data_IF_242544296266
#
_entry.id   IF_242544296266
#
_cell.length_a   1.000
_cell.length_b   1.000
_cell.length_c   1.000
_cell.angle_alpha   90.00
_cell.angle_beta   90.00
_cell.angle_gamma   90.00
#
_symmetry.space_group_name_H-M   'P 1'
#
loop_
_entity.id
_entity.type
_entity.pdbx_description
1 polymer ?
#
# COMPACT_ATOMS: atom_id res chain seq x y z
N UNK A 1 12.70 -2.42 -4.88
CA UNK A 1 12.86 -2.23 -7.14
C UNK A 1 14.03 -1.94 -7.62
N UNK A 2 14.03 -1.91 -8.67
CA UNK A 2 15.55 -2.22 -9.65
C UNK A 2 16.17 -0.77 -9.53
N UNK A 3 17.13 -0.28 -9.43
CA UNK A 3 17.72 0.94 -9.79
C UNK A 3 17.63 1.51 -11.37
N UNK A 4 17.55 2.82 -11.53
CA UNK A 4 17.90 3.02 -12.94
C UNK A 4 18.73 2.74 -13.71
N UNK A 5 20.00 2.75 -12.56
CA UNK A 5 21.38 1.91 -13.66
C UNK A 5 21.29 0.32 -13.45
N UNK A 6 20.52 0.12 -12.98
CA UNK A 6 20.47 -1.53 -13.28
C UNK A 6 19.27 -1.36 -14.93
N UNK A 7 18.51 -0.85 -14.54
CA UNK A 7 17.76 -0.87 -15.87
C UNK A 7 18.66 -0.49 -17.16
N UNK A 8 19.14 0.38 -17.28
CA UNK A 8 20.27 1.14 -17.92
C UNK A 8 21.23 -0.20 -18.67
N UNK A 9 21.77 -0.56 -17.36
CA UNK A 9 22.81 -1.65 -17.89
C UNK A 9 21.86 -2.62 -18.34
N UNK A 10 21.09 -3.13 -18.24
CA UNK A 10 19.98 -4.57 -19.17
C UNK A 10 19.06 -4.10 -20.10
N UNK A 11 19.09 -2.93 -20.16
CA UNK A 11 19.25 -1.84 -21.70
C UNK A 11 20.19 -2.49 -22.66
N UNK A 12 21.77 -1.60 -22.08
CA UNK A 12 22.71 -2.12 -22.79
C UNK A 12 23.06 -3.44 -23.45
N UNK A 13 22.37 -4.23 -22.52
CA UNK A 13 22.78 -5.69 -22.56
C UNK A 13 21.92 -6.04 -24.17
N UNK A 14 20.49 -5.42 -24.06
CA UNK A 14 19.75 -5.48 -25.23
C UNK A 14 18.33 -6.55 -24.84
N UNK A 15 18.16 -6.54 -23.45
CA UNK A 15 16.95 -7.33 -22.84
C UNK A 15 16.00 -6.82 -23.48
N UNK A 16 14.87 -7.97 -23.69
CA UNK A 16 13.72 -7.68 -24.54
C UNK A 16 12.48 -7.84 -23.63
N UNK A 17 12.39 -8.27 -22.70
CA UNK A 17 11.72 -8.27 -21.77
C UNK A 17 11.88 -7.96 -20.24
N UNK A 18 10.82 -6.91 -19.65
CA UNK A 18 10.89 -6.40 -18.47
C UNK A 18 9.23 -7.04 -17.49
N UNK A 19 9.73 -7.60 -16.37
CA UNK A 19 8.25 -7.87 -16.09
C UNK A 19 8.33 -7.45 -14.57
N UNK A 20 7.38 -6.84 -13.89
CA UNK A 20 7.13 -6.69 -12.75
C UNK A 20 5.96 -6.97 -12.39
N UNK A 21 5.79 -7.79 -10.93
CA UNK A 21 4.74 -7.98 -10.20
C UNK A 21 4.70 -7.62 -8.67
N UNK A 22 3.79 -7.27 -7.98
CA UNK A 22 3.52 -6.57 -6.48
C UNK A 22 1.95 -7.21 -6.25
N UNK A 23 1.59 -7.28 -5.17
CA UNK A 23 0.36 -7.28 -4.46
C UNK A 23 -0.02 -5.56 -4.34
N UNK A 24 0.80 -5.28 -4.46
CA UNK A 24 0.29 -3.28 -4.56
C UNK A 24 0.23 -2.60 -5.79
N UNK A 25 -0.71 -2.20 -6.46
CA UNK A 25 -0.91 -1.62 -7.95
C UNK A 25 0.11 -0.86 -7.81
N UNK A 26 0.25 0.21 -7.26
CA UNK A 26 1.43 1.27 -7.38
C UNK A 26 2.62 1.35 -7.54
N UNK A 27 2.80 0.48 -6.78
CA UNK A 27 4.71 -0.10 -7.22
C UNK A 27 4.92 -0.85 -8.43
N UNK A 28 3.53 -1.53 -8.94
CA UNK A 28 3.98 -2.05 -10.61
C UNK A 28 3.88 -1.23 -11.40
N UNK A 29 2.89 -0.09 -10.94
CA UNK A 29 3.16 0.85 -12.07
C UNK A 29 4.35 2.29 -11.54
N UNK A 30 4.76 2.38 -10.62
CA UNK A 30 6.23 2.93 -10.59
C UNK A 30 7.27 2.11 -11.45
N UNK A 31 7.30 1.21 -11.55
CA UNK A 31 8.37 -0.12 -11.87
C UNK A 31 8.68 0.00 -13.53
N UNK A 32 7.16 -0.38 -13.85
CA UNK A 32 6.84 0.24 -15.08
C UNK A 32 7.16 1.20 -15.65
N UNK A 33 6.67 2.01 -15.53
CA UNK A 33 7.07 3.88 -16.17
C UNK A 33 8.16 3.95 -15.71
N UNK A 34 8.95 3.72 -14.15
CA UNK A 34 10.80 3.84 -14.20
C UNK A 34 11.63 2.87 -15.42
N UNK A 35 10.75 1.99 -15.84
CA UNK A 35 11.83 1.55 -17.11
C UNK A 35 11.06 1.96 -18.68
N UNK A 36 10.15 2.19 -18.46
CA UNK A 36 9.43 3.15 -19.56
C UNK A 36 10.46 4.03 -20.16
N UNK A 37 10.83 5.31 -18.86
CA UNK A 37 11.67 6.48 -18.81
C UNK A 37 12.85 5.70 -19.23
N UNK A 38 13.42 4.58 -18.66
CA UNK A 38 15.19 4.40 -19.41
C UNK A 38 14.92 3.91 -20.26
N UNK A 39 14.07 3.25 -21.24
CA UNK A 39 14.23 2.32 -22.36
C UNK A 39 13.93 3.30 -23.36
N UNK A 40 12.93 4.10 -23.09
CA UNK A 40 12.63 5.80 -24.03
C UNK A 40 13.67 6.80 -24.23
N UNK A 41 14.57 7.05 -23.24
CA UNK A 41 15.23 8.18 -22.95
C UNK A 41 16.22 8.61 -24.50
N UNK A 42 16.74 7.43 -24.81
CA UNK A 42 17.41 7.71 -25.90
C UNK A 42 16.06 7.72 -27.40
N UNK A 43 14.75 7.43 -27.50
CA UNK A 43 14.17 7.59 -28.04
C UNK A 43 12.89 8.67 -28.58
N UNK A 44 12.96 9.41 -29.74
CA UNK A 44 12.32 10.12 -30.32
C UNK A 44 10.52 9.71 -30.18
N UNK A 45 10.36 8.40 -30.29
CA UNK A 45 9.34 7.57 -30.25
C UNK A 45 8.26 7.40 -28.62
N UNK A 46 7.62 7.73 -28.45
CA UNK A 46 6.56 7.65 -27.62
C UNK A 46 5.98 5.88 -27.74
N UNK A 47 6.34 5.14 -26.21
CA UNK A 47 6.02 3.98 -26.00
C UNK A 47 4.74 3.42 -26.08
N UNK A 48 4.12 2.36 -27.08
CA UNK A 48 3.21 2.22 -27.09
C UNK A 48 2.04 1.35 -25.97
N UNK A 49 1.20 1.92 -26.36
CA UNK A 49 0.38 1.12 -24.46
C UNK A 49 -0.52 0.11 -24.79
N UNK A 50 -0.83 -0.65 -24.29
CA UNK A 50 -1.78 -1.93 -24.42
C UNK A 50 -2.40 -2.09 -23.20
N UNK A 51 -3.37 -1.27 -23.02
CA UNK A 51 -4.62 -1.31 -21.99
C UNK A 51 -5.55 -2.78 -21.77
N UNK A 52 -5.32 -2.96 -20.48
CA UNK A 52 -6.54 -4.14 -20.15
C UNK A 52 -5.77 -5.37 -19.31
N UNK A 53 -6.72 -6.09 -19.07
CA UNK A 53 -6.09 -7.50 -18.65
C UNK A 53 -5.62 -8.75 -18.99
N UNK A 54 -6.64 -8.37 -20.42
CA UNK A 54 -6.00 -9.51 -21.06
C UNK A 54 -5.49 -8.66 -22.77
N UNK A 55 -5.22 -7.84 -22.56
CA UNK A 55 -4.26 -7.14 -24.38
C UNK A 55 -4.49 -8.26 -25.59
N UNK A 56 -5.18 -8.05 -26.36
CA UNK A 56 -4.90 -8.94 -27.83
C UNK A 56 -3.27 -9.18 -28.17
N UNK A 57 -3.33 -10.30 -28.53
CA UNK A 57 -1.82 -10.53 -28.66
C UNK A 57 -1.25 -10.06 -30.14
N UNK A 58 -2.82 -9.74 -31.38
CA UNK A 58 -2.30 -9.20 -32.44
C UNK A 58 -1.75 -7.95 -32.23
N UNK A 59 -2.50 -7.30 -31.11
CA UNK A 59 -2.48 -5.67 -31.04
C UNK A 59 -0.19 -5.73 -30.57
N UNK A 60 0.04 -6.73 -29.90
CA UNK A 60 1.11 -6.70 -29.61
C UNK A 60 2.12 -6.75 -30.77
N UNK A 61 1.87 -8.10 -31.53
CA UNK A 61 2.34 -8.33 -32.93
C UNK A 61 2.75 -7.31 -33.78
N UNK A 62 1.35 -6.07 -33.74
CA UNK A 62 1.71 -5.34 -34.76
C UNK A 62 2.69 -4.01 -33.77
N UNK A 63 2.30 -3.87 -33.21
CA UNK A 63 3.25 -2.71 -31.89
C UNK A 63 4.42 -3.12 -32.38
N UNK A 64 4.86 -4.44 -31.98
CA UNK A 64 6.39 -4.68 -31.77
C UNK A 64 6.87 -5.14 -33.32
N UNK A 65 5.78 -5.30 -34.05
CA UNK A 65 6.42 -5.57 -35.22
C UNK A 65 7.01 -4.26 -36.19
N UNK A 66 6.44 -3.54 -36.13
CA UNK A 66 6.75 -2.02 -36.76
C UNK A 66 7.61 -1.31 -36.48
N UNK A 67 8.64 -1.26 -37.61
CA UNK A 67 10.08 -0.92 -37.32
C UNK A 67 10.20 0.55 -36.84
N UNK A 68 10.64 1.37 -36.09
CA UNK A 68 11.16 2.48 -35.86
C UNK A 68 11.83 2.94 -36.91
N UNK A 69 11.49 3.88 -37.38
CA UNK A 69 12.10 5.03 -38.22
C UNK A 69 13.27 5.57 -38.24
N UNK A 70 13.60 5.54 -36.96
CA UNK A 70 15.02 5.94 -36.29
C UNK A 70 16.20 4.91 -35.71
N UNK A 71 15.49 3.60 -36.35
CA UNK A 71 16.02 2.69 -35.60
C UNK A 71 16.32 2.05 -34.24
N UNK A 72 15.71 2.41 -33.71
CA UNK A 72 15.46 2.31 -32.15
C UNK A 72 15.02 0.90 -32.11
N UNK A 73 15.16 0.50 -30.95
CA UNK A 73 14.05 -0.41 -30.56
C UNK A 73 12.78 0.07 -30.11
N UNK A 74 11.65 -0.35 -30.38
CA UNK A 74 10.21 -0.16 -29.48
C UNK A 74 9.98 -0.40 -28.99
N UNK A 75 9.17 0.72 -27.66
CA UNK A 75 8.77 0.08 -26.37
C UNK A 75 7.77 -0.29 -26.58
N UNK A 76 6.60 -1.20 -25.84
CA UNK A 76 5.57 -1.93 -25.72
C UNK A 76 5.74 -2.05 -24.15
N UNK A 77 4.26 -1.51 -23.64
CA UNK A 77 3.86 -1.98 -22.79
C UNK A 77 2.56 -2.33 -22.29
N UNK A 78 2.63 -3.33 -20.87
CA UNK A 78 1.15 -3.56 -20.58
C UNK A 78 1.14 -3.78 -19.59
N UNK A 79 0.67 -2.67 -19.03
CA UNK A 79 0.68 -2.10 -17.57
C UNK A 79 -0.26 -3.23 -16.72
N UNK A 80 -1.01 -3.44 -16.95
CA UNK A 80 -1.67 -4.36 -16.14
C UNK A 80 -2.54 -5.62 -16.26
N UNK A 81 -1.58 -6.68 -16.77
CA UNK A 81 -1.54 -7.70 -17.82
C UNK A 81 -2.17 -9.13 -16.39
N UNK A 82 -3.21 -9.54 -16.31
CA UNK A 82 -3.70 -10.74 -15.74
C UNK A 82 -3.70 -11.96 -16.01
N UNK A 83 -2.53 -12.51 -16.25
CA UNK A 83 -2.31 -14.02 -16.98
C UNK A 83 -3.45 -14.98 -16.58
N UNK A 84 -4.27 -14.75 -15.91
CA UNK A 84 -5.20 -15.46 -15.52
C UNK A 84 -6.55 -15.31 -16.51
N UNK A 85 -6.46 -13.87 -16.86
CA UNK A 85 -7.55 -13.55 -17.72
C UNK A 85 -7.23 -14.09 -19.21
N UNK A 86 -6.49 -14.76 -19.96
CA UNK A 86 -6.00 -15.32 -21.02
C UNK A 86 -6.69 -17.10 -20.98
N UNK A 87 -7.12 -17.43 -22.45
CA UNK A 87 -7.16 -18.82 -22.06
C UNK A 87 -5.49 -19.74 -22.90
N UNK A 88 -5.56 -20.83 -22.45
CA UNK A 88 -4.41 -21.39 -22.32
C UNK A 88 -3.95 -21.41 -23.72
N UNK A 89 -4.48 -21.06 -24.78
CA UNK A 89 -4.19 -20.90 -26.11
C UNK A 89 -3.07 -19.71 -26.14
N UNK A 90 -4.02 -18.64 -26.07
CA UNK A 90 -3.74 -17.39 -25.79
C UNK A 90 -2.31 -16.74 -25.09
N UNK A 91 -2.47 -17.57 -23.78
CA UNK A 91 -1.29 -17.24 -23.06
C UNK A 91 0.19 -18.13 -23.52
N UNK A 92 0.12 -19.52 -24.43
CA UNK A 92 1.02 -19.92 -24.96
C UNK A 92 1.47 -19.11 -25.71
N UNK A 93 0.41 -18.26 -26.65
CA UNK A 93 0.92 -17.28 -27.86
C UNK A 93 1.58 -15.80 -27.29
N UNK A 94 1.23 -15.56 -26.19
CA UNK A 94 1.62 -14.30 -25.51
C UNK A 94 3.29 -14.65 -25.27
N UNK A 95 3.35 -15.92 -24.45
CA UNK A 95 4.74 -16.41 -24.19
C UNK A 95 5.58 -16.45 -25.51
N UNK A 96 5.36 -17.31 -26.53
CA UNK A 96 5.50 -17.34 -27.83
C UNK A 96 6.64 -15.92 -28.60
N UNK A 97 4.81 -14.80 -28.42
CA UNK A 97 5.74 -13.63 -28.99
C UNK A 97 6.70 -13.12 -28.20
N UNK A 98 6.47 -13.11 -27.06
CA UNK A 98 7.16 -12.39 -26.20
C UNK A 98 9.01 -13.04 -26.37
N UNK A 99 8.95 -14.46 -26.44
CA UNK A 99 10.32 -15.15 -26.91
C UNK A 99 11.07 -14.61 -28.54
N UNK A 100 10.01 -14.68 -29.17
CA UNK A 100 10.22 -14.04 -30.92
C UNK A 100 10.32 -12.33 -31.15
N UNK A 101 10.42 -11.80 -29.95
CA UNK A 101 11.00 -10.49 -30.11
C UNK A 101 12.74 -10.17 -30.47
N UNK A 102 12.49 -9.63 -31.62
CA UNK A 102 13.96 -8.85 -32.13
C UNK A 102 13.94 -6.94 -32.26
N UNK A 103 12.85 -6.36 -32.75
CA UNK A 103 13.22 -5.04 -32.98
C UNK A 103 11.95 -4.52 -31.81
N UNK A 104 11.62 -5.00 -30.90
CA UNK A 104 10.73 -4.44 -29.53
C UNK A 104 11.31 -4.86 -27.69
N UNK A 105 11.15 -3.99 -27.11
CA UNK A 105 11.21 -4.30 -25.69
C UNK A 105 9.83 -3.91 -25.26
N UNK A 106 9.33 -4.98 -24.45
CA UNK A 106 8.19 -5.14 -23.87
C UNK A 106 8.24 -5.01 -22.88
N UNK A 107 7.35 -4.29 -21.82
CA UNK A 107 7.60 -3.85 -20.04
C UNK A 107 5.75 -4.16 -19.55
N UNK A 108 5.93 -5.39 -18.95
CA UNK A 108 5.09 -6.07 -18.37
C UNK A 108 4.80 -5.71 -17.17
N UNK A 109 3.29 -5.45 -16.13
CA UNK A 109 3.15 -5.12 -15.09
C UNK A 109 1.95 -6.32 -14.81
N UNK A 110 2.05 -6.56 -13.29
CA UNK A 110 0.81 -7.53 -13.20
C UNK A 110 0.89 -7.34 -11.75
N UNK A 111 -0.57 -7.22 -10.76
CA UNK A 111 -0.95 -7.25 -9.53
C UNK A 111 -1.69 -8.91 -8.93
N UNK A 112 -0.96 -9.13 -8.55
CA UNK A 112 -1.76 -10.37 -7.85
C UNK A 112 -2.20 -10.34 -6.18
N UNK A 113 -3.24 -11.11 -5.88
CA UNK A 113 -3.62 -10.92 -4.65
C UNK A 113 -2.64 -11.34 -3.81
N UNK A 114 -3.02 -11.12 -2.37
CA UNK A 114 -2.42 -11.72 -1.19
C UNK A 114 -3.01 -12.72 -0.21
N UNK A 115 -2.91 -14.29 -0.86
CA UNK A 115 -3.54 -15.21 0.35
C UNK A 115 -2.37 -15.76 1.70
N UNK A 116 -2.89 -16.05 2.37
CA UNK A 116 -2.31 -15.96 3.66
C UNK A 116 -1.08 -15.48 3.82
N UNK A 117 -0.74 -14.01 3.31
CA UNK A 117 0.06 -12.73 3.78
C UNK A 117 1.34 -13.89 2.57
N UNK A 118 0.69 -14.06 1.66
CA UNK A 118 1.95 -14.56 0.26
C UNK A 118 1.36 -14.09 -0.79
N UNK A 119 1.90 -13.27 -1.88
CA UNK A 119 1.90 -13.42 -3.16
C UNK A 119 1.26 -14.97 -3.67
N UNK A 120 0.02 -14.88 -4.41
CA UNK A 120 -0.53 -16.06 -4.87
C UNK A 120 -0.51 -15.72 -6.07
N UNK A 121 0.62 -16.09 -6.75
CA UNK A 121 0.65 -16.19 -8.25
C UNK A 121 -0.15 -17.41 -8.87
N UNK A 122 -1.27 -17.76 -9.39
CA UNK A 122 -2.39 -18.89 -10.17
C UNK A 122 -1.37 -19.61 -11.33
N UNK A 123 -1.41 -20.52 -12.02
CA UNK A 123 -1.00 -21.18 -12.46
C UNK A 123 -0.52 -20.78 -14.04
N UNK A 124 -1.04 -19.82 -14.36
CA UNK A 124 -1.08 -19.11 -16.07
C UNK A 124 -0.01 -17.92 -15.52
N UNK A 125 -0.18 -17.48 -14.34
CA UNK A 125 1.01 -16.47 -13.60
C UNK A 125 2.22 -17.26 -13.47
N UNK A 126 2.36 -18.26 -12.98
CA UNK A 126 3.79 -18.89 -12.55
C UNK A 126 4.31 -19.28 -13.94
N UNK A 127 3.83 -19.36 -14.66
CA UNK A 127 4.11 -19.85 -16.34
C UNK A 127 4.49 -18.45 -17.06
N UNK A 128 3.41 -17.48 -17.12
CA UNK A 128 4.72 -16.17 -17.49
C UNK A 128 5.54 -15.79 -16.93
N UNK A 129 5.90 -15.81 -15.36
CA UNK A 129 6.50 -15.30 -14.93
C UNK A 129 8.14 -16.47 -15.22
N UNK A 130 7.82 -17.72 -15.32
CA UNK A 130 8.68 -18.34 -15.52
C UNK A 130 9.50 -18.14 -17.40
N UNK A 131 8.25 -17.73 -18.30
CA UNK A 131 9.05 -17.46 -19.48
C UNK A 131 9.80 -16.56 -19.50
N UNK A 132 9.51 -15.37 -18.88
CA UNK A 132 9.60 -14.04 -18.65
C UNK A 132 10.92 -14.24 -18.18
N UNK A 133 11.46 -14.90 -17.23
CA UNK A 133 12.58 -15.09 -16.77
C UNK A 133 13.57 -15.75 -17.65
N UNK A 134 13.12 -16.62 -18.66
CA UNK A 134 13.80 -17.07 -19.47
C UNK A 134 14.57 -16.01 -20.08
N UNK A 135 13.68 -15.21 -20.67
CA UNK A 135 14.34 -14.14 -22.02
C UNK A 135 14.68 -12.86 -21.51
N UNK A 136 14.26 -12.51 -20.07
CA UNK A 136 14.52 -11.27 -19.76
C UNK A 136 14.60 -11.15 -18.22
N UNK A 137 14.15 -9.51 -18.15
CA UNK A 137 14.29 -9.06 -16.54
C UNK A 137 12.78 -9.19 -15.80
N UNK A 138 12.79 -10.35 -14.41
CA UNK A 138 11.49 -10.55 -13.89
C UNK A 138 11.59 -9.70 -12.31
N UNK A 139 10.99 -8.87 -11.88
CA UNK A 139 11.13 -8.44 -10.23
C UNK A 139 10.00 -8.77 -9.92
N UNK A 140 10.06 -9.18 -8.65
CA UNK A 140 8.79 -9.14 -7.60
C UNK A 140 9.13 -8.03 -6.43
N UNK A 141 7.76 -7.12 -6.56
CA UNK A 141 8.15 -5.99 -6.05
C UNK A 141 7.40 -6.38 -4.58
N UNK A 142 8.44 -6.62 -3.63
CA UNK A 142 8.03 -6.33 -2.41
C UNK A 142 7.05 -4.94 -1.71
N UNK A 143 5.98 -4.96 -0.96
CA UNK A 143 6.10 -3.97 -0.17
C UNK A 143 6.96 -3.37 0.87
N UNK A 144 7.21 -1.83 0.53
CA UNK A 144 8.30 -1.36 1.35
C UNK A 144 7.90 -1.65 2.68
N UNK A 145 9.34 -1.51 3.92
CA UNK A 145 9.72 -1.20 4.79
C UNK A 145 9.20 -0.47 5.21
N UNK A 146 8.94 0.33 6.66
CA UNK A 146 9.05 1.39 7.18
C UNK A 146 10.30 2.65 6.61
N UNK A 147 11.65 1.89 7.31
CA UNK A 147 12.64 2.72 6.89
C UNK A 147 12.79 3.07 5.34
N UNK A 148 12.48 1.71 4.01
CA UNK A 148 12.42 2.37 2.58
C UNK A 148 11.60 3.18 2.21
N UNK A 149 9.85 3.62 3.10
CA UNK A 149 9.24 4.64 2.69
C UNK A 149 10.09 6.01 3.43
N UNK A 150 10.71 5.79 4.76
CA UNK A 150 10.91 7.01 4.87
C UNK A 150 12.11 7.54 3.73
N UNK A 151 13.32 6.45 3.16
CA UNK A 151 13.96 7.10 2.57
C UNK A 151 13.42 7.52 1.42
N UNK A 152 12.31 7.20 0.47
CA UNK A 152 11.54 7.31 -0.76
C UNK A 152 11.26 8.42 -0.27
N UNK A 153 10.28 9.25 0.66
CA UNK A 153 10.27 10.22 1.37
C UNK A 153 11.23 11.47 1.47
N UNK A 154 12.13 10.76 2.01
CA UNK A 154 13.38 12.15 1.90
C UNK A 154 13.87 12.21 0.36
N UNK A 155 14.08 11.29 -0.26
CA UNK A 155 14.91 11.52 -1.70
C UNK A 155 13.54 12.27 -2.64
N UNK A 156 12.28 12.05 -2.33
CA UNK A 156 11.33 12.52 -3.33
C UNK A 156 11.53 14.23 -3.14
N UNK A 157 11.57 14.90 -1.71
CA UNK A 157 11.80 15.85 -1.07
C UNK A 157 13.03 16.25 -1.58
N UNK A 158 14.05 15.59 -1.56
CA UNK A 158 15.29 16.21 -2.16
C UNK A 158 15.56 16.08 -3.80
N UNK A 159 14.49 15.32 -4.19
CA UNK A 159 14.64 15.65 -5.79
C UNK A 159 13.46 17.46 -6.30
N UNK A 160 12.90 17.14 -5.74
CA UNK A 160 12.07 18.76 -5.27
C UNK A 160 13.03 20.19 -5.12
N UNK A 161 14.56 19.83 -4.37
CA UNK A 161 15.17 20.58 -3.82
C UNK A 161 14.57 21.50 -2.46
N UNK A 162 13.86 20.46 -1.91
CA UNK A 162 13.53 20.38 -0.32
C UNK A 162 14.41 19.24 0.70
N UNK A 163 14.48 20.38 1.81
CA UNK A 163 14.68 19.19 2.78
C UNK A 163 13.41 18.57 3.90
N UNK A 164 13.89 17.12 4.27
CA UNK A 164 12.79 16.37 4.81
C UNK A 164 13.63 15.71 5.54
N UNK A 165 13.74 16.30 7.11
CA UNK A 165 14.40 15.58 8.18
C UNK A 165 13.64 13.92 8.36
N UNK A 166 14.53 13.12 8.92
CA UNK A 166 14.27 11.98 9.22
C UNK A 166 13.42 12.19 10.36
N UNK A 167 13.00 12.87 11.29
CA UNK A 167 12.12 13.40 12.35
C UNK A 167 10.43 13.50 11.72
N UNK A 168 10.40 14.56 11.16
CA UNK A 168 9.30 15.04 10.12
C UNK A 168 8.93 13.63 9.21
N UNK A 169 9.90 13.27 8.53
CA UNK A 169 8.97 11.81 7.69
C UNK A 169 8.83 10.57 8.56
N UNK A 170 9.17 10.53 9.69
CA UNK A 170 8.88 9.69 10.91
C UNK A 170 7.31 10.24 11.44
N UNK A 171 7.18 11.23 11.14
CA UNK A 171 5.72 11.71 11.78
C UNK A 171 4.64 11.90 10.50
N UNK A 172 5.14 11.75 9.56
CA UNK A 172 4.53 11.50 8.48
C UNK A 172 4.11 10.37 7.91
N UNK A 173 4.99 9.35 8.34
CA UNK A 173 4.53 7.67 7.88
C UNK A 173 3.86 7.28 9.00
N UNK A 174 3.56 8.05 10.23
CA UNK A 174 2.97 8.11 11.18
C UNK A 174 1.45 8.29 11.22
N UNK A 175 1.30 9.41 10.84
CA UNK A 175 -0.03 10.18 10.19
C UNK A 175 -0.82 9.19 9.33
N UNK A 176 -0.16 9.00 8.09
CA UNK A 176 -0.33 8.97 6.79
C UNK A 176 -0.49 7.08 6.76
N UNK A 177 0.18 6.63 7.73
CA UNK A 177 0.61 5.18 7.70
C UNK A 177 1.35 4.47 6.10
N UNK A 178 1.64 3.50 5.87
CA UNK A 178 2.67 3.24 4.98
C UNK A 178 1.70 2.75 3.18
N UNK A 179 1.11 4.22 3.34
CA UNK A 179 0.97 4.03 1.71
C UNK A 179 1.33 4.41 1.04
N UNK A 180 2.68 3.93 0.01
CA UNK A 180 3.93 4.65 -0.76
C UNK A 180 3.25 5.93 -1.64
N UNK A 181 1.99 6.18 -2.12
CA UNK A 181 1.28 6.55 -3.17
C UNK A 181 0.90 7.68 -2.20
N UNK A 182 0.00 7.45 -0.88
CA UNK A 182 -0.37 8.98 -0.45
C UNK A 182 0.86 9.79 0.47
N UNK A 183 1.93 8.87 0.66
CA UNK A 183 3.27 9.29 1.31
C UNK A 183 3.81 10.29 0.25
N UNK A 184 3.70 10.04 -0.97
CA UNK A 184 4.26 10.71 -1.97
C UNK A 184 3.55 12.11 -2.35
N UNK A 185 2.23 12.35 -2.44
CA UNK A 185 1.52 13.09 -2.45
C UNK A 185 1.36 13.90 -1.28
N UNK A 186 1.82 13.63 -0.45
CA UNK A 186 1.51 14.14 1.21
C UNK A 186 3.41 14.93 1.15
N UNK A 187 3.98 14.19 0.69
CA UNK A 187 5.65 15.05 0.18
C UNK A 187 5.69 16.18 -0.54
N UNK A 188 4.95 16.26 -1.42
CA UNK A 188 4.94 16.54 -2.81
C UNK A 188 3.84 18.10 -2.21
N UNK A 189 3.18 18.25 -1.35
CA UNK A 189 2.15 18.72 -0.68
C UNK A 189 2.67 19.92 0.08
N UNK A 190 3.74 19.05 0.78
CA UNK A 190 4.51 19.90 2.01
C UNK A 190 5.58 20.26 1.32
N UNK A 191 6.09 19.89 0.61
CA UNK A 191 7.38 20.70 -0.33
C UNK A 191 6.51 21.87 -0.88
N UNK A 192 5.69 21.90 -1.55
CA UNK A 192 4.67 23.31 -2.11
C UNK A 192 4.40 24.09 -0.68
N UNK A 193 3.70 23.84 0.49
CA UNK A 193 3.51 24.63 1.17
C UNK A 193 4.94 25.15 1.93
N UNK A 194 5.79 24.49 2.40
CA UNK A 194 6.95 24.87 2.67
C UNK A 194 7.80 26.06 1.93
N UNK A 195 6.91 26.40 0.88
CA UNK A 195 8.03 27.13 -0.32
C UNK A 195 9.12 26.72 -0.53
N UNK A 196 9.46 25.21 -0.72
CA UNK A 196 10.60 24.12 -0.91
C UNK A 196 11.73 24.44 -0.18
N UNK A 197 11.31 25.02 1.09
CA UNK A 197 12.49 25.16 2.27
C UNK A 197 11.81 23.63 3.26
N UNK A 198 13.03 23.97 4.02
CA UNK A 198 13.00 22.46 5.36
C UNK A 198 11.09 22.10 5.52
N UNK A 199 11.07 21.35 5.10
CA UNK A 199 9.41 20.79 5.85
C UNK A 199 10.10 19.95 7.44
N UNK A 200 9.24 20.69 8.65
CA UNK A 200 9.18 20.42 9.44
C UNK A 200 7.66 19.49 10.46
N UNK A 201 8.67 19.05 11.78
CA UNK A 201 7.48 18.04 12.15
C UNK A 201 6.00 18.86 12.36
N UNK A 202 6.50 20.44 12.52
CA UNK A 202 5.09 20.75 12.54
C UNK A 202 4.13 21.07 11.93
N UNK A 203 4.74 21.40 10.50
CA UNK A 203 3.83 21.52 9.45
C UNK A 203 3.46 20.48 9.39
N UNK A 204 4.20 18.74 9.36
CA UNK A 204 3.35 18.07 9.35
C UNK A 204 2.38 17.54 10.14
N UNK A 205 2.73 18.18 11.25
CA UNK A 205 1.49 18.51 12.43
C UNK A 205 0.08 18.75 12.14
N UNK A 206 0.01 19.89 11.52
CA UNK A 206 -0.54 20.83 10.71
C UNK A 206 -0.85 20.71 9.45
N UNK A 207 -0.82 20.04 8.80
CA UNK A 207 -1.17 19.92 7.17
C UNK A 207 -1.00 19.04 7.23
N UNK A 208 -0.53 17.74 7.37
CA UNK A 208 -0.58 16.51 7.39
C UNK A 208 -1.77 15.61 7.16
N UNK A 209 -2.02 15.19 5.93
CA UNK A 209 -3.41 14.08 5.77
C UNK A 209 -3.22 13.50 6.82
N UNK A 210 -4.30 12.94 7.77
CA UNK A 210 -4.02 11.93 8.83
C UNK A 210 -5.24 10.53 8.20
N UNK A 211 -4.15 9.22 7.97
CA UNK A 211 -4.95 8.04 7.78
C UNK A 211 -6.07 7.67 8.70
N UNK A 212 -7.41 7.36 8.22
CA UNK A 212 -8.35 6.84 8.76
C UNK A 212 -8.18 5.73 10.35
N UNK A 213 -6.86 5.00 10.05
CA UNK A 213 -6.76 4.09 11.23
C UNK A 213 -5.91 4.84 12.56
N UNK A 214 -5.11 5.74 12.11
CA UNK A 214 -4.47 7.00 12.77
C UNK A 214 -5.36 7.42 13.41
N UNK A 215 -6.46 8.22 12.98
CA UNK A 215 -7.72 9.23 13.48
C UNK A 215 -8.37 8.44 14.35
N UNK A 216 -8.61 6.93 13.96
CA UNK A 216 -9.27 5.80 14.74
C UNK A 216 -8.43 5.58 16.17
N UNK A 217 -7.12 5.24 16.02
CA UNK A 217 -6.60 4.99 17.03
C UNK A 217 -6.07 6.15 17.95
N UNK A 218 -6.19 7.23 18.03
CA UNK A 218 -6.39 8.60 18.53
C UNK A 218 -7.56 8.85 19.15
N UNK A 219 -8.64 8.24 18.55
CA UNK A 219 -10.18 8.10 19.15
C UNK A 219 -10.05 6.54 20.51
N UNK A 220 -9.42 5.87 19.89
CA UNK A 220 -9.42 5.34 21.11
C UNK A 220 -8.46 5.57 22.55
N UNK A 221 -7.44 6.19 21.87
CA UNK A 221 -6.54 6.46 23.44
C UNK A 221 -7.43 8.16 24.19
N UNK A 222 -8.31 8.40 23.24
CA UNK A 222 -8.97 9.58 24.03
C UNK A 222 -9.98 8.63 25.04
N UNK A 223 -10.94 7.85 24.33
CA UNK A 223 -11.49 6.58 24.97
C UNK A 223 -10.47 5.98 26.28
N UNK A 224 -9.79 5.70 26.09
CA UNK A 224 -8.71 5.13 27.05
C UNK A 224 -8.39 6.15 28.36
N UNK A 225 -7.86 7.45 28.16
CA UNK A 225 -7.94 8.46 28.36
C UNK A 225 -9.22 8.91 29.40
N UNK A 226 -10.21 8.65 29.25
CA UNK A 226 -11.70 8.73 29.75
C UNK A 226 -12.38 10.28 29.10
N UNK A 227 -11.45 10.73 27.87
CA UNK A 227 -12.09 11.54 27.32
C UNK A 227 -13.08 11.67 26.64
N UNK A 228 -13.78 11.31 26.37
CA UNK A 228 -15.11 10.68 26.08
C UNK A 228 -15.71 11.26 25.03
N UNK A 229 -16.04 12.86 25.33
CA UNK A 229 -16.11 13.65 24.62
C UNK A 229 -15.46 14.25 23.55
N UNK A 230 -13.92 14.50 23.41
CA UNK A 230 -12.67 14.60 22.40
C UNK A 230 -12.93 12.87 21.85
N UNK A 231 -13.10 12.07 21.87
CA UNK A 231 -13.58 11.03 21.52
C UNK A 231 -14.74 10.96 19.92
N UNK A 232 -15.64 11.75 20.88
CA UNK A 232 -17.02 11.86 19.91
C UNK A 232 -16.96 12.96 18.60
N UNK A 233 -16.04 14.02 19.67
CA UNK A 233 -15.88 15.14 18.52
C UNK A 233 -14.83 14.87 16.99
N UNK A 234 -13.86 13.56 17.59
CA UNK A 234 -13.07 12.88 16.35
C UNK A 234 -14.06 12.26 15.80
N UNK A 235 -14.73 11.46 16.28
CA UNK A 235 -16.15 10.63 15.31
C UNK A 235 -17.01 11.64 14.08
N UNK A 236 -17.53 12.53 14.89
CA UNK A 236 -17.83 14.02 14.26
C UNK A 236 -17.05 14.58 13.01
N UNK A 237 -15.58 14.85 13.53
CA UNK A 237 -14.98 15.05 11.98
C UNK A 237 -15.24 13.93 10.96
N UNK A 238 -14.59 12.36 11.36
CA UNK A 238 -14.73 11.48 10.36
C UNK A 238 -15.98 11.84 9.88
N UNK A 239 -17.13 11.78 10.02
CA UNK A 239 -18.24 11.44 9.35
C UNK A 239 -18.17 12.88 8.39
N UNK A 240 -17.86 14.15 9.03
CA UNK A 240 -18.37 15.24 7.98
C UNK A 240 -16.86 15.08 6.72
N UNK A 241 -15.71 14.30 7.14
CA UNK A 241 -14.90 14.04 5.21
C UNK A 241 -15.57 12.55 5.22
N UNK A 242 -16.64 12.50 5.45
CA UNK A 242 -17.48 11.64 4.84
C UNK A 242 -16.65 10.05 4.72
N UNK A 243 -15.99 9.63 5.72
CA UNK A 243 -15.48 8.09 6.45
C UNK A 243 -16.77 7.69 6.44
N UNK A 244 -16.53 6.20 5.74
CA UNK A 244 -17.80 5.25 5.80
C UNK A 244 -17.80 4.79 7.16
N UNK A 245 -19.01 4.88 7.68
CA UNK A 245 -19.23 4.45 9.17
C UNK A 245 -18.78 2.78 9.32
N UNK A 246 -19.27 1.59 8.24
CA UNK A 246 -18.31 0.46 8.39
C UNK A 246 -17.09 0.74 8.48
N UNK A 247 -16.21 1.40 7.35
CA UNK A 247 -14.90 1.83 6.96
C UNK A 247 -14.10 2.19 8.86
N UNK A 248 -14.95 2.99 9.65
CA UNK A 248 -14.73 3.55 10.74
C UNK A 248 -14.49 2.49 11.88
N UNK A 249 -15.63 1.60 11.68
CA UNK A 249 -15.98 0.27 12.51
C UNK A 249 -14.95 -0.91 12.38
N UNK A 250 -14.72 -0.64 11.21
CA UNK A 250 -13.52 -1.97 11.27
C UNK A 250 -12.03 -1.28 11.38
N UNK A 251 -12.08 -0.29 11.03
CA UNK A 251 -10.66 0.32 11.91
C UNK A 251 -10.67 -0.02 13.42
N UNK A 252 -11.31 0.31 14.18
CA UNK A 252 -11.55 0.33 15.37
C UNK A 252 -11.44 -1.46 16.04
N UNK A 253 -12.31 -2.16 15.48
CA UNK A 253 -12.07 -3.61 15.48
C UNK A 253 -10.91 -3.97 15.38
N UNK A 254 -10.04 -3.51 14.45
CA UNK A 254 -8.61 -4.24 13.84
C UNK A 254 -7.96 -3.36 15.38
N UNK A 255 -8.14 -2.08 15.65
CA UNK A 255 -7.02 -1.59 16.88
C UNK A 255 -7.55 -2.44 17.84
N UNK A 256 -8.44 -2.60 18.31
CA UNK A 256 -9.06 -3.74 19.73
C UNK A 256 -8.59 -5.06 19.47
N UNK A 257 -8.35 -5.43 18.27
CA UNK A 257 -7.99 -7.05 18.08
C UNK A 257 -6.17 -6.94 18.29
N UNK A 258 -5.73 -6.00 17.92
CA UNK A 258 -3.79 -5.40 18.29
C UNK A 258 -4.00 -5.31 19.88
N UNK A 259 -4.37 -4.54 20.36
CA UNK A 259 -4.52 -4.39 21.80
C UNK A 259 -4.76 -5.32 22.72
N UNK A 260 -5.99 -6.53 22.12
CA UNK A 260 -5.61 -8.03 22.86
C UNK A 260 -4.88 -8.79 22.86
N UNK A 261 -4.28 -8.86 21.59
CA UNK A 261 -2.67 -9.73 20.57
C UNK A 261 -2.04 -9.39 21.84
N UNK A 262 -1.56 -7.78 21.82
CA UNK A 262 -0.47 -7.34 22.84
C UNK A 262 -0.18 -7.83 23.88
N UNK A 263 -1.79 -7.61 24.45
CA UNK A 263 -2.32 -7.64 25.92
C UNK A 263 -1.85 -9.68 26.44
N UNK A 264 -2.69 -10.18 25.63
CA UNK A 264 -2.57 -11.78 25.25
C UNK A 264 -1.27 -12.00 25.52
N UNK A 265 0.08 -11.10 24.31
CA UNK A 265 0.97 -11.69 24.49
C UNK A 265 2.21 -11.39 25.40
N UNK A 266 1.73 -9.92 26.71
CA UNK A 266 2.52 -9.96 27.48
C UNK A 266 1.97 -11.25 28.35
N UNK A 267 0.92 -11.22 28.63
CA UNK A 267 0.25 -12.29 30.07
C UNK A 267 1.29 -13.41 29.72
N UNK A 268 1.62 -13.82 28.74
CA UNK A 268 2.37 -14.80 28.19
C UNK A 268 4.08 -14.91 27.85
N UNK A 269 4.76 -13.31 28.97
CA UNK A 269 6.22 -12.91 28.94
C UNK A 269 6.36 -12.71 27.11
N UNK A 270 5.75 -12.70 26.16
CA UNK A 270 6.12 -12.33 24.73
C UNK A 270 6.02 -10.54 24.78
N UNK A 271 7.14 -10.19 23.83
CA UNK A 271 7.06 -8.93 23.71
C UNK A 271 6.31 -8.73 22.47
N UNK A 272 5.90 -7.09 22.13
CA UNK A 272 4.83 -6.89 20.87
C UNK A 272 5.39 -7.59 19.46
N UNK A 273 7.16 -7.45 19.29
CA UNK A 273 7.38 -7.17 18.19
C UNK A 273 7.66 -9.50 17.74
N UNK A 274 7.52 -10.18 18.63
CA UNK A 274 7.11 -11.61 19.10
C UNK A 274 6.02 -11.78 18.65
N UNK A 275 4.34 -11.03 19.29
CA UNK A 275 3.18 -11.13 18.68
C UNK A 275 3.20 -10.25 17.34
N UNK A 276 4.14 -9.46 16.75
CA UNK A 276 4.07 -9.58 15.23
C UNK A 276 4.17 -10.62 14.66
N UNK A 277 5.50 -11.54 14.93
CA UNK A 277 5.93 -12.61 14.25
C UNK A 277 4.83 -13.82 14.36
N UNK A 278 4.45 -14.14 15.60
CA UNK A 278 3.60 -14.89 16.02
C UNK A 278 2.01 -14.98 14.76
N UNK A 279 1.89 -14.04 14.74
CA UNK A 279 -0.01 -13.72 14.24
C UNK A 279 0.05 -13.21 12.82
N UNK A 280 1.67 -13.05 12.42
CA UNK A 280 2.24 -12.89 10.97
C UNK A 280 1.96 -11.63 10.16
N UNK A 281 2.09 -10.59 11.42
CA UNK A 281 1.75 -8.98 11.00
C UNK A 281 2.97 -8.27 9.93
N UNK A 282 2.40 -7.93 8.50
CA UNK A 282 3.74 -7.04 7.83
C UNK A 282 3.79 -5.71 7.46
N UNK A 283 4.82 -5.51 7.46
CA UNK A 283 5.21 -4.03 7.49
C UNK A 283 6.11 -3.80 9.17
N UNK A 284 5.54 -2.49 9.52
CA UNK A 284 6.55 -2.42 11.21
C UNK A 284 5.65 -2.98 12.24
N UNK A 285 6.34 -3.21 13.23
CA UNK A 285 5.99 -3.58 14.87
C UNK A 285 5.45 -2.37 15.17
N UNK A 286 6.00 -1.37 15.19
CA UNK A 286 5.53 -0.01 15.10
C UNK A 286 4.10 0.38 15.76
N UNK A 287 3.12 -0.34 14.95
CA UNK A 287 1.72 -0.25 15.56
C UNK A 287 1.23 -1.03 16.39
N UNK A 288 1.90 -2.75 16.62
CA UNK A 288 2.03 -3.37 17.70
C UNK A 288 2.59 -2.44 19.31
N UNK A 289 3.60 -1.43 18.74
CA UNK A 289 4.09 -1.18 20.12
C UNK A 289 3.20 -0.17 20.85
N UNK A 290 2.60 1.01 19.63
CA UNK A 290 1.65 2.00 20.55
C UNK A 290 0.42 1.01 21.06
N UNK A 291 -0.30 -0.25 20.35
CA UNK A 291 -0.84 -1.08 20.97
C UNK A 291 -1.01 -1.63 22.22
N UNK A 292 0.87 -1.74 22.32
CA UNK A 292 0.97 -2.23 23.95
C UNK A 292 0.84 -1.03 24.82
N UNK A 293 1.59 -0.12 24.56
CA UNK A 293 1.18 1.16 25.42
C UNK A 293 -0.11 1.35 25.89
N UNK A 294 -1.00 1.44 24.97
CA UNK A 294 -2.19 1.95 25.53
C UNK A 294 -2.71 0.50 25.78
N UNK A 295 -2.50 -1.03 25.61
CA UNK A 295 -3.12 -1.62 26.28
C UNK A 295 -2.73 -2.10 27.82
N UNK A 296 -1.87 -1.17 28.05
CA UNK A 296 -1.40 -1.69 29.69
C UNK A 296 -2.25 -0.84 30.65
N UNK A 297 -3.12 0.00 30.30
CA UNK A 297 -4.66 0.41 30.60
C UNK A 297 -5.28 0.07 31.00
N UNK A 298 -5.72 -1.31 30.31
CA UNK A 298 -6.96 -2.41 29.95
C UNK A 298 -6.46 -3.49 30.77
N UNK A 299 -7.60 -4.16 31.42
CA UNK A 299 -7.28 -5.65 31.80
C UNK A 299 -7.94 -6.45 30.65
N UNK A 300 -7.47 -7.52 30.58
CA UNK A 300 -7.76 -8.60 29.23
C UNK A 300 -9.24 -8.62 28.96
N UNK A 301 -10.36 -8.60 29.74
CA UNK A 301 -11.82 -8.77 30.15
C UNK A 301 -12.40 -7.56 29.38
N UNK A 302 -11.62 -6.46 29.92
CA UNK A 302 -11.94 -4.81 29.42
C UNK A 302 -12.19 -4.73 27.70
N UNK A 303 -10.80 -5.54 27.40
CA UNK A 303 -10.59 -5.66 25.95
C UNK A 303 -11.47 -6.61 25.17
N UNK A 304 -12.12 -7.74 25.86
CA UNK A 304 -13.07 -8.65 25.63
C UNK A 304 -14.30 -7.69 25.34
N UNK A 305 -14.65 -7.09 26.41
CA UNK A 305 -15.95 -6.84 26.39
C UNK A 305 -15.96 -5.67 25.77
N UNK A 306 -14.72 -4.72 25.12
CA UNK A 306 -15.20 -3.68 23.59
C UNK A 306 -15.10 -4.67 22.60
N UNK A 307 -14.32 -5.49 22.38
CA UNK A 307 -14.79 -6.17 21.23
C UNK A 307 -15.80 -7.03 20.95
N UNK A 308 -16.66 -7.28 22.36
CA UNK A 308 -18.23 -7.35 22.37
C UNK A 308 -19.05 -6.36 21.71
N UNK A 309 -18.91 -5.17 22.07
CA UNK A 309 -18.97 -3.54 22.18
C UNK A 309 -19.24 -3.46 20.37
N UNK A 310 -18.06 -3.76 19.71
CA UNK A 310 -17.90 -3.67 18.43
C UNK A 310 -18.72 -4.63 17.68
N UNK A 311 -18.85 -5.56 17.98
CA UNK A 311 -19.25 -7.24 16.86
C UNK A 311 -20.55 -6.08 16.72
N UNK A 312 -21.47 -6.12 18.28
CA UNK A 312 -22.59 -5.47 18.13
C UNK A 312 -22.96 -4.45 17.60
N UNK A 313 -21.80 -3.46 17.21
CA UNK A 313 -21.86 -2.43 16.59
C UNK A 313 -21.86 -2.91 15.00
N UNK A 314 -21.05 -3.76 14.08
CA UNK A 314 -20.99 -4.44 13.22
C UNK A 314 -22.16 -4.50 12.62
N UNK A 315 -22.92 -5.80 13.39
CA UNK A 315 -24.18 -6.56 13.40
C UNK A 315 -25.26 -5.24 13.36
N UNK A 316 -25.22 -4.27 14.15
CA UNK A 316 -26.17 -3.04 13.71
C UNK A 316 -26.13 -2.36 12.93
N UNK A 317 -25.42 -1.91 12.55
CA UNK A 317 -25.08 -1.73 11.35
C UNK A 317 -25.58 -2.20 10.00
N UNK A 318 -25.22 -3.63 9.74
CA UNK A 318 -25.72 -4.13 8.73
C UNK A 318 -27.35 -4.55 9.04
N UNK A 319 -27.88 -4.77 9.97
CA UNK A 319 -29.14 -4.77 10.04
C UNK A 319 -30.38 -3.87 10.71
N UNK A 320 -30.19 -2.93 10.81
CA UNK A 320 -30.77 -2.29 11.63
C UNK A 320 -31.20 -0.63 11.23
N UNK A 321 -32.48 -0.62 10.81
CA UNK A 321 -32.81 0.74 10.19
C UNK A 321 -32.99 2.48 11.05
N UNK A 322 -31.42 1.98 12.03
CA UNK A 322 -31.32 3.49 12.61
C UNK A 322 -30.08 4.34 12.43
N UNK A 323 -30.13 5.55 12.30
CA UNK A 323 -28.86 6.15 11.82
C UNK A 323 -27.46 5.86 11.89
N UNK A 324 -26.82 5.95 11.40
CA UNK A 324 -25.77 5.22 11.54
C UNK A 324 -24.32 5.98 12.37
N UNK A 325 -24.61 7.21 12.59
CA UNK A 325 -23.76 7.90 13.52
C UNK A 325 -24.47 8.18 15.09
N UNK A 326 -25.95 7.58 15.22
CA UNK A 326 -26.14 7.58 16.71
C UNK A 326 -26.01 6.14 16.72
N UNK A 327 -25.60 4.98 16.02
CA UNK A 327 -25.26 3.58 16.47
C UNK A 327 -23.91 3.78 17.16
N UNK A 328 -22.72 4.67 16.09
CA UNK A 328 -21.44 4.87 16.29
C UNK A 328 -21.23 5.65 17.61
N UNK A 329 -21.84 7.06 17.80
CA UNK A 329 -21.90 7.15 18.92
C UNK A 329 -22.28 6.74 20.30
N UNK A 330 -23.27 5.77 20.41
CA UNK A 330 -23.85 4.77 21.04
C UNK A 330 -22.68 3.60 21.82
N UNK A 331 -22.10 3.30 20.28
CA UNK A 331 -20.90 2.12 20.78
C UNK A 331 -19.71 2.66 21.12
N UNK A 332 -19.55 4.35 21.54
CA UNK A 332 -18.10 4.95 21.41
C UNK A 332 -18.84 5.39 23.35
N UNK A 333 -19.76 5.79 23.85
CA UNK A 333 -19.90 5.60 24.98
C UNK A 333 -19.77 4.30 25.88
N UNK A 334 -20.21 3.43 25.04
CA UNK A 334 -20.29 1.55 26.19
C UNK A 334 -18.96 1.00 25.96
N UNK A 335 -17.78 2.11 24.73
CA UNK A 335 -16.22 1.31 24.77
C UNK A 335 -15.65 2.20 26.30
N UNK A 336 -16.47 3.32 26.55
CA UNK A 336 -15.58 4.41 27.13
C UNK A 336 -15.93 3.53 28.56
N UNK A 337 -17.62 3.47 29.11
CA UNK A 337 -17.70 2.65 30.10
C UNK A 337 -17.00 1.29 30.24
N UNK A 338 -16.96 0.54 29.17
CA UNK A 338 -16.18 -0.74 29.43
C UNK A 338 -14.79 -0.82 29.89
N UNK A 339 -13.98 0.50 29.23
CA UNK A 339 -12.98 0.27 29.27
C UNK A 339 -12.24 0.77 30.75
N UNK A 340 -13.52 1.33 31.32
CA UNK A 340 -13.06 1.98 32.74
C UNK A 340 -13.63 1.35 33.92
N UNK A 341 -13.90 -0.28 33.94
CA UNK A 341 -13.97 -0.68 34.96
C UNK A 341 -14.57 -0.59 36.06
N UNK A 342 -15.49 0.06 35.79
CA UNK A 342 -17.21 -0.13 37.18
C UNK A 342 -18.15 -1.20 36.73
#
# INVERSE_FOLDING_TARGET
>A
MATEAKLRQLADKGCPVYYFYSTERYLVRQAVNAAVRVLSADSDEDATVLDGAAPEIEGLIMAAGTISFFGTRRVVVLPEVDPGAYGAKDLDELCSTLASLENAVVVLGSVFPLERNKLKAGKSAQKLITQCKAIGYVEELAKPRPFELKAMMIDRAKAQGTSLPDGAAAALLERCGEDPFLLENEVDKLCALSGYQTVTAAMVADMGTVSLEADVFEMIRMITAKNATGACKKLQTLLRLQQEPIAITAAMIGSYVDLYRVKLGAARKKNYSTVFKDFGYKGSDYRLKRSAETASHYTLGQIEACLQVLLELDQSLKSQPVEEQILLETALCRLAMAGSGR
#
